data_IF_192560818027
#
_entry.id   IF_192560818027
#
_cell.length_a   1.000
_cell.length_b   1.000
_cell.length_c   1.000
_cell.angle_alpha   90.00
_cell.angle_beta   90.00
_cell.angle_gamma   90.00
#
_symmetry.space_group_name_H-M   'P 1'
#
loop_
_entity.id
_entity.type
_entity.pdbx_description
1 polymer ?
#
# COMPACT_ATOMS: atom_id res chain seq x y z
N UNK A 1 15.63 14.46 -18.37
CA UNK A 1 14.41 14.83 -17.29
C UNK A 1 13.42 15.52 -17.13
N UNK A 2 12.41 15.84 -16.58
CA UNK A 2 11.51 16.95 -17.00
C UNK A 2 11.26 18.41 -16.77
N UNK A 3 10.42 18.82 -17.25
CA UNK A 3 10.67 20.09 -17.72
C UNK A 3 10.52 20.87 -15.79
N UNK A 4 9.99 20.53 -14.75
CA UNK A 4 10.56 20.73 -13.60
C UNK A 4 11.81 20.62 -12.97
N UNK A 5 13.12 20.42 -13.31
CA UNK A 5 13.98 20.39 -12.77
C UNK A 5 14.49 21.11 -12.43
N UNK A 6 15.05 21.46 -11.10
CA UNK A 6 16.60 22.14 -10.68
C UNK A 6 17.39 22.26 -11.27
N UNK A 7 18.40 23.04 -11.13
CA UNK A 7 19.36 23.19 -11.83
C UNK A 7 20.27 22.72 -12.88
N UNK A 8 21.44 22.73 -13.35
CA UNK A 8 21.81 22.03 -14.87
C UNK A 8 21.97 20.70 -14.49
N UNK A 9 21.95 19.90 -15.35
CA UNK A 9 22.18 18.42 -15.88
C UNK A 9 23.29 18.11 -16.01
N UNK A 10 24.31 17.79 -15.05
CA UNK A 10 25.50 17.21 -14.95
C UNK A 10 24.90 16.09 -16.07
N UNK A 11 26.59 15.12 -16.45
CA UNK A 11 26.42 13.87 -16.79
C UNK A 11 26.24 12.78 -16.88
N UNK A 12 26.20 12.59 -14.69
CA UNK A 12 25.15 11.39 -14.48
C UNK A 12 23.88 11.81 -14.34
N UNK A 13 23.57 13.32 -14.06
CA UNK A 13 22.09 13.69 -14.87
C UNK A 13 21.55 12.67 -15.90
N UNK A 14 22.51 12.68 -17.08
CA UNK A 14 22.21 12.69 -18.14
C UNK A 14 21.90 11.20 -18.26
N UNK A 15 23.11 10.17 -17.92
CA UNK A 15 23.07 8.80 -17.47
C UNK A 15 21.91 8.25 -17.06
N UNK A 16 21.41 9.14 -15.71
CA UNK A 16 20.27 8.50 -15.09
C UNK A 16 18.74 9.14 -16.32
N UNK A 17 18.66 9.96 -16.89
CA UNK A 17 18.01 10.26 -17.84
C UNK A 17 17.52 9.50 -19.12
N UNK A 18 19.00 8.99 -19.32
CA UNK A 18 19.20 7.84 -20.69
C UNK A 18 18.32 6.31 -19.91
N UNK A 19 18.99 6.31 -18.76
CA UNK A 19 18.33 4.47 -18.05
C UNK A 19 16.80 5.31 -18.21
N UNK A 20 15.74 6.45 -17.45
CA UNK A 20 14.74 6.17 -17.70
C UNK A 20 14.14 6.23 -18.58
N UNK A 21 14.74 6.75 -19.94
CA UNK A 21 14.04 6.92 -20.88
C UNK A 21 14.26 5.39 -21.40
N UNK A 22 15.50 4.49 -21.88
CA UNK A 22 15.65 2.97 -21.97
C UNK A 22 14.61 2.49 -21.67
N UNK A 23 14.15 2.70 -19.98
CA UNK A 23 13.47 1.67 -19.15
C UNK A 23 12.12 2.03 -19.32
N UNK A 24 11.49 2.86 -19.92
CA UNK A 24 10.05 3.44 -20.00
C UNK A 24 9.98 4.13 -18.43
N UNK A 25 10.79 4.68 -17.75
CA UNK A 25 10.01 5.23 -16.90
C UNK A 25 10.15 6.75 -16.72
N UNK A 26 9.29 7.60 -16.28
CA UNK A 26 8.99 8.92 -15.89
C UNK A 26 9.58 9.01 -14.47
N UNK A 27 10.23 10.35 -14.68
CA UNK A 27 11.16 10.65 -13.17
C UNK A 27 9.73 11.63 -12.60
N UNK A 28 9.21 11.17 -11.24
CA UNK A 28 8.01 12.36 -10.84
C UNK A 28 8.62 13.34 -10.12
N UNK A 29 9.75 13.77 -9.35
CA UNK A 29 10.51 14.73 -9.02
C UNK A 29 10.42 15.95 -10.26
N UNK A 30 11.05 15.63 -11.01
CA UNK A 30 10.88 16.34 -12.26
C UNK A 30 9.77 17.28 -13.48
N UNK A 31 8.52 16.39 -12.69
CA UNK A 31 7.34 16.13 -13.47
C UNK A 31 6.32 17.51 -13.37
N UNK A 32 5.62 17.63 -11.88
CA UNK A 32 5.20 18.08 -10.78
C UNK A 32 5.40 19.69 -10.78
N UNK A 33 4.78 20.51 -11.16
CA UNK A 33 4.90 22.47 -11.01
C UNK A 33 5.13 22.42 -9.41
N UNK A 34 5.70 21.72 -8.85
CA UNK A 34 6.75 22.57 -7.34
C UNK A 34 7.30 23.80 -7.20
N UNK A 35 6.85 24.37 -6.03
CA UNK A 35 7.68 25.28 -5.34
C UNK A 35 9.41 25.11 -5.16
N UNK A 36 10.47 26.06 -5.12
CA UNK A 36 11.72 25.04 -5.12
C UNK A 36 11.89 24.84 -3.67
N UNK A 37 11.11 25.26 -2.65
CA UNK A 37 11.52 24.45 -1.42
C UNK A 37 10.88 23.14 -1.41
N UNK A 38 10.18 22.62 -2.63
CA UNK A 38 9.99 21.10 -2.70
C UNK A 38 10.24 20.71 -3.50
N UNK A 39 11.42 20.80 -4.07
CA UNK A 39 12.27 20.32 -5.14
C UNK A 39 14.01 20.04 -4.57
N UNK A 40 14.33 21.18 -3.55
CA UNK A 40 15.58 20.63 -3.14
C UNK A 40 15.30 19.20 -1.95
N UNK A 41 16.69 18.45 -2.31
CA UNK A 41 16.56 17.41 -1.78
C UNK A 41 17.75 17.45 -0.81
N UNK A 42 18.94 17.79 -1.71
CA UNK A 42 20.30 17.76 -0.46
C UNK A 42 20.50 19.35 -0.30
N UNK A 43 21.19 19.65 1.05
CA UNK A 43 21.42 21.13 1.13
C UNK A 43 22.86 20.89 1.45
N UNK A 44 23.67 21.44 1.38
CA UNK A 44 25.58 21.12 1.41
C UNK A 44 25.32 21.84 2.74
N UNK A 45 26.57 21.15 3.97
CA UNK A 45 26.69 21.99 4.97
C UNK A 45 27.07 23.42 5.24
N UNK A 46 27.56 23.96 4.32
CA UNK A 46 27.12 25.58 4.57
C UNK A 46 25.88 25.96 4.04
N UNK A 47 24.70 25.44 3.69
CA UNK A 47 23.63 26.10 2.96
C UNK A 47 23.38 26.73 2.28
N UNK A 48 24.57 27.23 1.31
CA UNK A 48 24.33 27.66 0.03
C UNK A 48 23.78 27.15 -1.14
N UNK A 49 23.94 25.53 -1.50
CA UNK A 49 24.15 24.99 -2.63
C UNK A 49 22.88 23.99 -2.18
N UNK A 50 22.22 23.94 -3.38
CA UNK A 50 20.67 23.14 -3.45
C UNK A 50 20.67 22.52 -4.80
N UNK A 51 20.65 20.82 -4.27
CA UNK A 51 20.44 19.95 -5.39
C UNK A 51 19.17 19.26 -5.46
N UNK A 52 19.29 18.73 -6.36
CA UNK A 52 17.99 17.54 -6.46
C UNK A 52 18.91 16.50 -6.97
N UNK A 53 18.98 15.47 -6.15
CA UNK A 53 19.56 14.34 -6.75
C UNK A 53 19.17 12.90 -6.08
N UNK A 54 17.84 13.35 -5.12
CA UNK A 54 17.33 11.78 -4.64
C UNK A 54 15.69 12.04 -5.88
N UNK A 55 15.67 11.06 -6.47
CA UNK A 55 13.97 10.81 -7.76
C UNK A 55 13.04 9.43 -7.53
N UNK A 56 11.82 9.61 -7.15
CA UNK A 56 11.20 8.53 -7.25
C UNK A 56 10.45 8.58 -9.20
N UNK A 57 10.54 7.44 -9.52
CA UNK A 57 10.98 6.83 -10.79
C UNK A 57 9.44 5.64 -10.78
N UNK A 58 8.82 6.31 -11.78
CA UNK A 58 7.53 5.10 -12.44
C UNK A 58 7.60 4.53 -13.55
N UNK A 59 7.19 3.63 -13.77
CA UNK A 59 6.19 2.75 -15.12
C UNK A 59 5.69 3.97 -15.56
N UNK A 60 5.69 4.52 -16.93
CA UNK A 60 5.43 5.03 -17.93
C UNK A 60 4.14 4.23 -18.15
N UNK A 61 3.65 2.99 -18.16
CA UNK A 61 2.54 2.12 -17.69
C UNK A 61 1.70 3.42 -17.10
N UNK A 62 2.24 3.28 -15.85
CA UNK A 62 1.39 3.91 -14.43
C UNK A 62 1.46 4.79 -13.99
N UNK A 63 2.20 5.94 -15.04
CA UNK A 63 2.37 7.35 -14.84
C UNK A 63 1.13 7.87 -14.60
N UNK A 64 0.03 7.69 -14.58
CA UNK A 64 -2.05 8.51 -14.31
C UNK A 64 -1.34 8.00 -12.84
N UNK A 65 -1.02 6.98 -11.98
CA UNK A 65 -1.32 6.55 -10.85
C UNK A 65 -0.59 7.48 -9.84
N UNK A 66 0.78 8.23 -10.27
CA UNK A 66 1.14 9.46 -9.64
C UNK A 66 0.60 10.92 -9.39
N UNK A 67 0.82 11.23 -8.48
CA UNK A 67 -0.39 12.62 -8.54
C UNK A 67 0.75 13.45 -8.04
N UNK A 68 1.50 13.21 -6.89
CA UNK A 68 2.62 14.22 -6.62
C UNK A 68 3.80 13.42 -6.59
N UNK A 69 4.80 14.07 -6.62
CA UNK A 69 6.06 13.94 -6.03
C UNK A 69 6.89 14.88 -5.39
N UNK A 70 7.21 14.96 -4.28
CA UNK A 70 7.76 15.99 -3.81
C UNK A 70 8.94 16.09 -2.64
N UNK A 71 9.47 17.25 -2.20
CA UNK A 71 10.37 16.71 -0.63
C UNK A 71 9.66 17.10 0.18
N UNK A 72 10.19 16.99 1.38
CA UNK A 72 9.65 17.12 2.90
C UNK A 72 10.23 18.22 3.46
N UNK A 73 11.14 19.65 3.84
CA UNK A 73 11.68 19.48 4.62
C UNK A 73 11.41 19.72 5.91
N UNK A 74 10.24 19.81 6.33
CA UNK A 74 9.73 19.82 7.89
C UNK A 74 9.73 18.49 8.39
N UNK A 75 10.39 17.55 7.72
CA UNK A 75 10.80 16.21 8.58
C UNK A 75 11.90 16.39 8.58
N UNK A 76 12.36 16.38 9.98
CA UNK A 76 13.77 16.35 10.60
C UNK A 76 14.42 14.50 10.60
N UNK A 77 15.52 14.68 10.07
CA UNK A 77 15.93 13.38 9.95
C UNK A 77 17.14 12.97 10.10
N UNK A 78 17.85 14.05 10.61
CA UNK A 78 19.45 14.43 11.27
C UNK A 78 20.68 14.08 10.15
N UNK A 79 19.73 14.67 8.53
CA UNK A 79 20.95 14.38 7.49
C UNK A 79 20.72 15.51 6.64
N UNK A 80 21.37 15.19 5.70
CA UNK A 80 22.00 16.67 4.52
C UNK A 80 20.70 16.64 3.71
N UNK A 81 19.83 15.44 3.41
CA UNK A 81 18.95 15.06 2.62
C UNK A 81 17.92 15.42 2.99
N UNK A 82 16.68 15.57 2.41
CA UNK A 82 15.45 16.10 2.58
C UNK A 82 14.87 14.36 2.50
N UNK A 83 13.21 13.87 2.82
CA UNK A 83 12.70 12.98 2.51
C UNK A 83 12.00 13.52 1.02
N UNK A 84 12.24 12.36 0.38
CA UNK A 84 10.68 12.64 -0.83
C UNK A 84 9.94 11.18 -0.75
N UNK A 85 8.68 12.30 -1.19
CA UNK A 85 7.53 11.52 -0.82
C UNK A 85 6.38 11.98 -2.27
N UNK A 86 6.04 10.38 -2.74
CA UNK A 86 5.21 10.40 -3.94
C UNK A 86 4.16 9.87 -3.76
N UNK A 87 3.05 10.53 -3.79
CA UNK A 87 1.58 10.19 -3.45
C UNK A 87 0.93 9.27 -5.09
N UNK A 88 0.34 8.47 -4.46
CA UNK A 88 0.19 7.46 -5.61
C UNK A 88 -1.54 7.12 -5.35
N UNK A 89 -2.09 7.12 -6.32
CA UNK A 89 -3.53 6.81 -6.94
C UNK A 89 -3.67 5.66 -7.38
N UNK A 90 -3.52 4.26 -6.73
CA UNK A 90 -4.36 3.30 -7.44
C UNK A 90 -5.61 2.47 -8.19
N UNK A 91 -5.91 2.67 -8.77
CA UNK A 91 -7.49 2.10 -9.80
C UNK A 91 -6.80 0.42 -9.83
N UNK A 92 -7.87 -0.21 -8.61
CA UNK A 92 -7.22 -1.74 -8.66
C UNK A 92 -8.41 -2.42 -9.59
N UNK A 93 -8.39 -3.24 -10.44
CA UNK A 93 -9.50 -3.52 -10.99
C UNK A 93 -9.85 -5.16 -10.09
N UNK A 94 -10.87 -4.58 -9.32
CA UNK A 94 -11.39 -6.40 -8.92
C UNK A 94 -11.40 -7.36 -9.04
N UNK A 95 -10.64 -8.21 -9.56
CA UNK A 95 -10.28 -9.61 -9.71
C UNK A 95 -11.60 -10.49 -9.14
N UNK A 96 -12.88 -10.74 -9.50
CA UNK A 96 -13.44 -11.90 -9.13
C UNK A 96 -13.22 -13.13 -9.55
N UNK A 97 -12.59 -13.67 -8.82
CA UNK A 97 -12.87 -15.26 -8.56
C UNK A 97 -14.05 -15.90 -8.63
N UNK A 98 -14.48 -16.20 -10.20
CA UNK A 98 -15.88 -17.08 -9.98
C UNK A 98 -16.17 -17.62 -9.26
N UNK A 99 -16.06 -18.14 -7.91
CA UNK A 99 -16.73 -18.38 -6.97
C UNK A 99 -18.63 -18.17 -6.96
N UNK A 100 -18.92 -18.43 -7.63
CA UNK A 100 -20.51 -18.11 -7.49
C UNK A 100 -21.20 -19.32 -6.27
N UNK A 101 -20.06 -19.10 -5.30
CA UNK A 101 -21.34 -19.35 -3.69
C UNK A 101 -22.24 -17.96 -3.52
N UNK A 102 -23.25 -18.79 -3.67
CA UNK A 102 -24.48 -17.87 -2.82
C UNK A 102 -24.02 -17.81 -1.62
N UNK A 103 -24.01 -16.15 -1.76
CA UNK A 103 -23.65 -15.25 -0.54
C UNK A 103 -24.69 -16.12 0.48
N UNK A 104 -24.31 -16.93 1.35
CA UNK A 104 -25.10 -17.49 2.34
C UNK A 104 -25.11 -16.19 3.53
N UNK A 105 -26.25 -15.95 3.50
CA UNK A 105 -26.71 -14.48 4.73
C UNK A 105 -26.83 -15.24 5.95
N UNK A 106 -26.87 -14.73 7.43
CA UNK A 106 -27.19 -15.58 8.53
C UNK A 106 -28.16 -14.55 9.19
N UNK A 107 -28.85 -15.11 10.18
CA UNK A 107 -29.96 -14.53 11.05
C UNK A 107 -29.00 -13.23 11.98
N UNK A 108 -28.26 -11.67 11.24
CA UNK A 108 -27.82 -11.06 12.25
C UNK A 108 -28.97 -10.35 13.47
N UNK A 109 -30.08 -11.11 13.28
CA UNK A 109 -30.42 -10.06 14.30
C UNK A 109 -30.51 -10.66 15.55
N UNK A 110 -30.32 -11.91 15.67
CA UNK A 110 -29.46 -12.82 17.16
C UNK A 110 -28.59 -12.35 17.76
N UNK A 111 -27.78 -11.73 16.87
CA UNK A 111 -26.60 -10.76 17.44
C UNK A 111 -27.16 -9.51 18.71
N UNK A 112 -28.47 -9.12 18.05
CA UNK A 112 -29.10 -8.01 19.21
C UNK A 112 -29.14 -9.17 20.46
N UNK A 113 -29.71 -10.29 21.02
CA UNK A 113 -29.62 -10.92 21.67
C UNK A 113 -28.37 -11.12 22.64
N UNK A 114 -28.55 -10.71 23.64
CA UNK A 114 -26.69 -10.71 25.06
C UNK A 114 -26.58 -11.95 24.90
N UNK A 115 -27.14 -13.55 24.68
CA UNK A 115 -26.81 -14.56 25.46
C UNK A 115 -26.29 -15.09 24.30
N UNK A 116 -26.88 -15.18 22.84
CA UNK A 116 -26.93 -15.51 21.50
C UNK A 116 -25.55 -14.63 21.29
N UNK A 117 -25.15 -13.42 21.44
CA UNK A 117 -23.59 -12.49 21.31
C UNK A 117 -22.79 -13.34 22.23
N UNK A 118 -22.81 -13.56 23.15
CA UNK A 118 -21.83 -14.33 23.86
C UNK A 118 -21.60 -15.53 23.50
N UNK A 119 -22.90 -16.41 22.95
CA UNK A 119 -22.31 -17.68 22.63
C UNK A 119 -21.52 -17.72 21.05
N UNK A 120 -22.04 -16.55 20.66
CA UNK A 120 -21.42 -16.26 19.40
C UNK A 120 -19.83 -16.06 19.39
N UNK A 121 -19.25 -15.40 20.75
CA UNK A 121 -17.83 -14.71 20.62
C UNK A 121 -17.14 -15.49 21.23
N UNK A 122 -17.89 -16.52 22.12
CA UNK A 122 -17.33 -17.90 22.85
C UNK A 122 -16.92 -18.78 21.68
N UNK A 123 -17.98 -19.22 20.83
CA UNK A 123 -17.33 -19.97 19.39
C UNK A 123 -16.82 -19.63 18.66
N UNK A 124 -16.62 -18.44 18.68
CA UNK A 124 -15.63 -17.95 17.39
C UNK A 124 -14.23 -17.95 18.09
N UNK A 125 -13.92 -17.73 19.37
CA UNK A 125 -12.76 -17.47 20.18
C UNK A 125 -11.91 -18.69 20.07
N UNK A 126 -13.15 -19.99 19.94
CA UNK A 126 -13.00 -20.98 20.06
C UNK A 126 -12.47 -21.56 19.04
N UNK A 127 -13.04 -21.72 17.87
CA UNK A 127 -12.86 -22.13 16.77
C UNK A 127 -11.64 -21.27 16.18
N UNK A 128 -11.34 -19.84 15.94
CA UNK A 128 -9.99 -19.07 15.99
C UNK A 128 -8.58 -19.88 16.76
N UNK A 129 -9.42 -20.11 17.76
CA UNK A 129 -7.77 -20.81 18.93
C UNK A 129 -7.23 -21.71 18.21
N UNK A 130 -8.81 -22.76 17.91
CA UNK A 130 -8.37 -24.15 17.12
C UNK A 130 -7.77 -23.76 15.62
N UNK A 131 -7.77 -22.96 14.92
CA UNK A 131 -7.27 -22.35 13.88
C UNK A 131 -5.63 -22.03 14.02
N UNK A 132 -5.65 -21.62 14.70
CA UNK A 132 -4.34 -20.74 15.26
C UNK A 132 -3.10 -22.47 15.74
N UNK A 133 -4.02 -23.06 16.64
CA UNK A 133 -3.22 -24.74 16.70
C UNK A 133 -2.62 -25.06 15.79
N UNK A 134 -3.78 -25.10 14.50
CA UNK A 134 -3.58 -26.12 13.42
C UNK A 134 -2.06 -25.48 12.78
N UNK A 135 -2.63 -23.87 12.44
CA UNK A 135 -1.40 -22.84 11.38
C UNK A 135 -0.03 -23.41 11.94
N UNK A 136 0.13 -23.35 13.15
CA UNK A 136 1.29 -23.64 13.87
C UNK A 136 1.88 -25.28 13.17
N UNK A 137 1.32 -26.15 13.17
CA UNK A 137 1.60 -26.99 12.79
C UNK A 137 1.66 -27.82 11.45
N UNK A 138 0.97 -27.12 10.66
CA UNK A 138 0.91 -26.64 9.39
C UNK A 138 1.84 -25.87 8.26
N UNK A 139 2.69 -26.00 7.46
CA UNK A 139 2.83 -24.84 6.48
C UNK A 139 1.94 -24.77 5.43
N UNK A 140 1.15 -23.79 5.48
CA UNK A 140 -0.02 -23.73 4.29
C UNK A 140 0.09 -22.46 3.75
N UNK A 141 -0.19 -22.15 2.43
CA UNK A 141 -0.08 -21.01 1.54
C UNK A 141 -1.10 -20.19 2.29
N UNK A 142 -0.76 -18.50 1.74
CA UNK A 142 -1.43 -17.90 2.19
C UNK A 142 -3.07 -18.02 1.49
N UNK A 143 -3.30 -18.27 0.49
CA UNK A 143 -5.05 -18.77 0.05
C UNK A 143 -5.42 -19.71 0.86
N UNK A 144 -4.41 -21.19 1.14
CA UNK A 144 -5.04 -21.79 2.44
C UNK A 144 -5.15 -21.42 3.48
N UNK A 145 -4.21 -20.20 4.22
CA UNK A 145 -5.08 -19.53 5.65
C UNK A 145 -5.90 -18.57 5.01
N UNK A 146 -6.18 -18.21 4.32
CA UNK A 146 -7.35 -17.09 3.83
C UNK A 146 -8.83 -18.00 3.83
N UNK A 147 -8.42 -19.60 3.22
CA UNK A 147 -9.93 -20.50 3.25
C UNK A 147 -10.09 -20.91 4.55
N UNK A 148 -9.04 -20.89 5.46
CA UNK A 148 -9.37 -21.90 6.99
C UNK A 148 -10.13 -20.79 7.37
N UNK A 149 -9.94 -19.47 7.37
CA UNK A 149 -10.24 -18.13 8.48
C UNK A 149 -11.54 -17.96 7.88
N UNK A 150 -12.14 -18.25 6.61
CA UNK A 150 -13.79 -18.23 5.69
C UNK A 150 -13.93 -19.31 6.26
N UNK A 151 -13.84 -20.54 6.49
CA UNK A 151 -14.01 -21.46 7.47
C UNK A 151 -14.52 -21.76 8.11
N UNK A 152 -14.01 -21.06 9.40
CA UNK A 152 -14.05 -21.26 10.54
C UNK A 152 -15.14 -19.86 11.20
N UNK A 153 -15.05 -18.94 10.62
CA UNK A 153 -15.94 -17.76 10.44
C UNK A 153 -17.49 -18.32 9.98
N UNK A 154 -17.66 -19.06 8.70
CA UNK A 154 -18.70 -18.89 8.05
C UNK A 154 -19.31 -20.51 9.42
N UNK A 155 -18.73 -21.63 9.38
CA UNK A 155 -19.02 -22.40 10.40
C UNK A 155 -19.39 -22.03 11.71
N UNK A 156 -19.04 -20.89 12.06
CA UNK A 156 -19.23 -20.61 13.67
C UNK A 156 -21.03 -20.00 13.98
N UNK A 157 -20.84 -18.92 11.81
CA UNK A 157 -21.94 -18.12 12.06
C UNK A 157 -23.08 -19.62 11.55
N UNK A 158 -22.90 -20.09 11.02
CA UNK A 158 -24.34 -21.39 10.42
C UNK A 158 -24.63 -21.68 12.09
N UNK A 159 -23.71 -22.26 12.88
CA UNK A 159 -23.78 -22.90 14.18
C UNK A 159 -24.74 -22.00 15.18
N UNK A 160 -24.40 -21.11 15.39
CA UNK A 160 -25.02 -19.99 16.18
C UNK A 160 -26.22 -18.96 15.31
N UNK A 161 -25.82 -18.58 14.83
CA UNK A 161 -26.71 -17.61 13.68
C UNK A 161 -28.05 -18.07 13.18
N UNK A 162 -27.30 -19.37 12.41
CA UNK A 162 -27.86 -19.99 11.48
C UNK A 162 -28.48 -19.32 10.32
N UNK A 163 -28.82 -20.00 9.07
CA UNK A 163 -29.21 -19.15 7.98
C UNK A 163 -30.36 -18.49 7.95
N UNK A 164 -30.37 -17.21 7.14
CA UNK A 164 -31.43 -16.47 6.92
C UNK A 164 -32.57 -16.17 6.22
#
# INVERSE_FOLDING_TARGET
MGRQRLGERNENGERFANLCAFNKLVIGGTIFPNRRIHKTIWISSDHTTENQIDHICINKKFRRTTEDVRSRRGAEITSDHHLVVANLKLKLKKNWTTEQTTLQRFNTVFLRDTDKHNEFKIALNSSFQALQDLLREKETTMEDNWKNIKEALTSTCQKVLGPK
#
